data_IF_174399057863
#
_entry.id   IF_174399057863
#
_cell.length_a   1.000
_cell.length_b   1.000
_cell.length_c   1.000
_cell.angle_alpha   90.00
_cell.angle_beta   90.00
_cell.angle_gamma   90.00
#
_symmetry.space_group_name_H-M   'P 1'
#
loop_
_entity.id
_entity.type
_entity.pdbx_description
1 polymer ?
#
# COMPACT_ATOMS: atom_id res chain seq x y z
N UNK A 1 -19.73 37.48 -8.73
CA UNK A 1 -19.21 36.96 -7.68
C UNK A 1 -19.97 35.44 -7.65
N UNK A 2 -20.87 35.12 -7.68
CA UNK A 2 -21.46 33.54 -7.47
C UNK A 2 -21.19 32.76 -8.50
N UNK A 3 -20.50 33.57 -9.92
CA UNK A 3 -20.29 32.51 -10.78
C UNK A 3 -18.51 31.50 -10.06
N UNK A 4 -17.64 32.71 -9.28
CA UNK A 4 -16.50 32.15 -8.92
C UNK A 4 -16.82 31.44 -7.48
N UNK A 5 -17.78 31.59 -7.03
CA UNK A 5 -17.81 30.04 -6.03
C UNK A 5 -18.31 28.82 -6.70
N UNK A 6 -18.67 28.59 -7.61
CA UNK A 6 -18.99 27.64 -8.04
C UNK A 6 -18.25 26.96 -8.54
N UNK A 7 -16.65 27.62 -9.31
CA UNK A 7 -15.76 27.35 -9.63
C UNK A 7 -14.62 26.98 -9.01
N UNK A 8 -15.24 27.11 -8.05
CA UNK A 8 -13.84 26.65 -6.40
C UNK A 8 -14.48 25.13 -6.08
N UNK A 9 -15.82 25.26 -5.92
CA UNK A 9 -16.63 24.03 -5.63
C UNK A 9 -15.91 22.76 -6.33
N UNK A 10 -15.93 22.90 -7.82
CA UNK A 10 -15.68 22.15 -8.89
C UNK A 10 -13.92 22.07 -8.76
N UNK A 11 -13.53 22.58 -8.38
CA UNK A 11 -11.71 22.09 -7.90
C UNK A 11 -11.73 21.26 -6.73
N UNK A 12 -12.92 20.85 -5.98
CA UNK A 12 -12.62 19.96 -5.06
C UNK A 12 -12.93 18.67 -5.27
N UNK A 13 -13.72 18.67 -6.25
CA UNK A 13 -14.54 17.29 -6.67
C UNK A 13 -12.87 16.54 -7.19
N UNK A 14 -11.88 17.24 -7.54
CA UNK A 14 -11.06 16.60 -8.63
C UNK A 14 -9.76 15.95 -7.48
N UNK A 15 -10.10 15.78 -6.67
CA UNK A 15 -9.29 14.91 -5.94
C UNK A 15 -9.21 13.98 -5.34
N UNK A 16 -9.84 13.44 -6.49
CA UNK A 16 -10.32 12.23 -5.93
C UNK A 16 -9.51 11.17 -6.74
N UNK A 17 -8.71 9.87 -6.76
CA UNK A 17 -8.23 8.73 -7.69
C UNK A 17 -9.20 7.74 -8.07
N UNK A 18 -9.87 8.27 -9.50
CA UNK A 18 -10.92 7.33 -9.83
C UNK A 18 -10.32 5.62 -10.05
N UNK A 19 -9.10 5.99 -10.14
CA UNK A 19 -8.73 4.36 -10.25
C UNK A 19 -8.19 3.21 -9.10
N UNK A 20 -8.25 4.06 -8.06
CA UNK A 20 -8.06 3.84 -6.97
C UNK A 20 -9.19 2.88 -6.73
N UNK A 21 -9.29 1.45 -6.11
CA UNK A 21 -10.23 0.24 -6.61
C UNK A 21 -10.39 0.38 -4.69
N UNK A 22 -8.94 -0.07 -4.01
CA UNK A 22 -9.00 -0.49 -2.77
C UNK A 22 -7.77 0.12 -2.04
N UNK A 23 -8.02 0.56 -0.83
CA UNK A 23 -7.31 1.54 -0.19
C UNK A 23 -7.02 1.39 1.28
N UNK A 24 -6.64 0.15 1.77
CA UNK A 24 -6.86 0.26 3.72
C UNK A 24 -5.34 0.39 4.29
N UNK A 25 -5.49 0.58 5.67
CA UNK A 25 -4.12 0.51 6.22
C UNK A 25 -4.46 -0.03 7.57
N UNK A 26 -3.33 -0.71 8.65
CA UNK A 26 -3.32 -0.68 9.57
C UNK A 26 -2.12 0.08 10.66
N UNK A 27 -2.65 0.52 11.50
CA UNK A 27 -1.55 0.74 12.63
C UNK A 27 -0.65 0.31 13.41
N UNK A 28 0.81 -0.34 13.18
CA UNK A 28 1.00 -1.06 14.05
C UNK A 28 1.84 -0.29 15.65
N UNK A 29 0.73 -1.46 16.03
CA UNK A 29 0.91 -0.59 17.65
C UNK A 29 2.13 -0.23 18.37
N UNK A 30 3.01 0.72 18.78
CA UNK A 30 3.91 1.46 19.67
C UNK A 30 5.21 1.51 18.21
N UNK A 31 4.85 1.25 16.93
CA UNK A 31 5.91 1.00 16.06
C UNK A 31 6.67 -0.13 15.56
N UNK A 32 6.46 -1.39 16.50
CA UNK A 32 7.12 -2.63 16.61
C UNK A 32 6.01 -3.65 15.86
N UNK A 33 6.32 -3.94 14.72
CA UNK A 33 6.02 -5.26 14.24
C UNK A 33 6.67 -6.50 14.50
N UNK A 34 5.68 -7.40 15.41
CA UNK A 34 5.84 -8.66 15.69
C UNK A 34 5.20 -9.55 14.97
N UNK A 35 6.65 -10.38 14.50
CA UNK A 35 6.06 -11.90 13.63
C UNK A 35 4.80 -12.42 14.01
N UNK A 36 4.07 -12.41 15.08
CA UNK A 36 3.00 -12.95 15.23
C UNK A 36 1.71 -12.17 14.50
N UNK A 37 1.87 -11.03 14.61
CA UNK A 37 1.02 -9.98 14.12
C UNK A 37 0.58 -9.86 12.24
N UNK A 38 -0.09 -10.44 12.10
CA UNK A 38 -0.45 -10.53 10.73
C UNK A 38 -1.74 -9.80 9.88
N UNK A 39 -0.90 -8.46 9.68
CA UNK A 39 -2.28 -7.91 9.06
C UNK A 39 -3.18 -8.52 8.15
N UNK A 40 -4.54 -8.05 7.85
CA UNK A 40 -4.88 -8.92 7.27
C UNK A 40 -5.99 -7.86 6.64
N UNK A 41 -6.15 -7.96 4.90
CA UNK A 41 -7.01 -6.84 4.49
C UNK A 41 -8.22 -7.68 3.30
N UNK A 42 -9.44 -7.63 3.74
CA UNK A 42 -10.87 -8.30 2.90
C UNK A 42 -10.85 -6.81 1.98
N UNK A 43 -11.53 -7.20 0.98
CA UNK A 43 -12.06 -6.08 -0.17
C UNK A 43 -12.42 -6.92 -1.30
N UNK A 44 -13.33 -6.24 -2.18
CA UNK A 44 -14.03 -6.68 -3.09
C UNK A 44 -13.21 -6.64 -4.47
N UNK A 45 -13.33 -7.13 -5.69
CA UNK A 45 -12.89 -6.84 -6.87
C UNK A 45 -14.31 -6.85 -7.62
N UNK A 46 -14.39 -5.20 -7.80
CA UNK A 46 -15.94 -5.09 -8.86
C UNK A 46 -15.80 -5.38 -10.24
N UNK A 47 -14.83 -5.91 -11.31
CA UNK A 47 -14.70 -6.45 -12.03
C UNK A 47 -13.60 -7.53 -12.28
N UNK A 48 -14.34 -8.73 -12.16
CA UNK A 48 -13.27 -10.17 -11.94
C UNK A 48 -12.72 -10.24 -14.03
N UNK A 49 -12.68 -9.26 -15.01
CA UNK A 49 -12.49 -9.05 -16.15
C UNK A 49 -10.98 -8.79 -16.26
N UNK A 50 -11.01 -7.60 -15.34
CA UNK A 50 -10.05 -6.61 -15.41
C UNK A 50 -8.69 -6.85 -14.77
N UNK A 51 -7.62 -6.45 -15.33
CA UNK A 51 -6.49 -6.33 -14.06
C UNK A 51 -6.12 -5.49 -13.51
N UNK A 52 -5.79 -5.96 -12.48
CA UNK A 52 -5.34 -4.86 -11.02
C UNK A 52 -4.03 -5.14 -10.93
N UNK A 53 -3.17 -3.58 -10.72
CA UNK A 53 -2.28 -3.84 -9.79
C UNK A 53 -2.46 -3.77 -8.15
N UNK A 54 -1.39 -4.56 -7.50
CA UNK A 54 -1.68 -4.24 -6.23
C UNK A 54 -0.12 -3.93 -5.59
N UNK A 55 -0.19 -2.57 -4.31
CA UNK A 55 0.65 -1.99 -3.81
C UNK A 55 1.13 -2.64 -2.16
N UNK A 56 2.06 -2.70 -1.93
CA UNK A 56 2.28 -2.57 -0.72
C UNK A 56 2.34 -0.74 -0.79
N UNK A 57 1.85 -0.77 0.98
CA UNK A 57 1.96 0.94 1.00
C UNK A 57 2.92 0.61 2.55
N UNK A 58 3.94 1.11 2.64
CA UNK A 58 4.97 0.69 4.00
C UNK A 58 5.12 2.43 4.56
N UNK A 59 4.90 2.45 5.61
CA UNK A 59 5.41 3.69 6.22
C UNK A 59 6.37 3.41 7.35
N UNK A 60 7.04 3.83 7.56
CA UNK A 60 8.53 3.29 8.56
C UNK A 60 9.08 4.87 8.95
N UNK A 61 9.56 4.84 10.59
CA UNK A 61 10.44 5.86 11.24
C UNK A 61 11.66 5.59 10.66
N UNK A 62 12.26 6.61 11.01
CA UNK A 62 13.66 6.40 10.66
C UNK A 62 14.21 6.31 12.20
N UNK A 63 13.97 5.56 13.00
CA UNK A 63 14.60 4.69 13.82
C UNK A 63 14.50 3.23 13.69
N UNK A 64 13.90 2.93 12.06
CA UNK A 64 14.34 1.86 11.91
C UNK A 64 15.92 1.24 11.50
N UNK A 65 16.36 0.22 11.68
CA UNK A 65 17.96 0.31 11.26
C UNK A 65 18.52 0.05 10.52
N UNK A 66 17.51 -1.26 9.65
CA UNK A 66 18.04 -1.69 7.97
C UNK A 66 17.82 -1.05 7.20
N UNK A 67 18.30 -0.75 6.03
CA UNK A 67 17.81 -0.50 4.66
C UNK A 67 16.57 -1.46 4.04
N UNK A 68 16.15 -2.92 4.46
CA UNK A 68 15.71 -3.61 3.67
C UNK A 68 14.28 -4.08 4.47
N UNK A 69 13.28 -4.94 4.46
CA UNK A 69 12.05 -5.68 5.01
C UNK A 69 11.97 -6.80 4.23
N UNK A 70 12.00 -8.01 4.77
CA UNK A 70 11.24 -9.38 4.11
C UNK A 70 9.84 -9.28 4.81
N UNK A 71 9.25 -9.43 3.62
CA UNK A 71 7.62 -9.51 4.19
C UNK A 71 6.97 -10.99 3.36
N UNK A 72 6.31 -11.69 3.87
CA UNK A 72 5.71 -12.97 3.56
C UNK A 72 4.44 -12.41 2.99
N UNK A 73 4.04 -12.70 1.88
CA UNK A 73 2.54 -12.41 1.28
C UNK A 73 1.77 -13.64 1.15
N UNK A 74 0.34 -13.54 1.62
CA UNK A 74 -0.50 -14.63 1.52
C UNK A 74 -1.56 -14.20 0.78
N UNK A 75 -2.35 -14.29 -0.02
CA UNK A 75 -3.33 -14.18 -0.86
C UNK A 75 -4.56 -15.31 -0.60
N UNK A 76 -6.03 -14.96 -0.17
CA UNK A 76 -6.49 -16.27 -0.56
C UNK A 76 -8.07 -15.52 -0.86
N UNK A 77 -8.95 -16.85 -1.55
CA UNK A 77 -9.96 -16.43 -2.21
C UNK A 77 -10.82 -16.22 -0.98
N UNK A 78 -12.65 -16.18 -1.60
CA UNK A 78 -13.42 -16.07 -0.71
C UNK A 78 -14.07 -16.79 0.25
N UNK A 79 -13.21 -17.78 -0.68
CA UNK A 79 -13.59 -19.49 0.70
C UNK A 79 -12.76 -19.75 1.52
N UNK A 80 -11.70 -18.91 1.72
CA UNK A 80 -10.41 -19.15 2.74
C UNK A 80 -9.61 -19.57 2.20
N UNK A 81 -9.57 -20.03 0.67
CA UNK A 81 -8.12 -21.31 -0.41
C UNK A 81 -6.57 -19.98 -0.41
N UNK A 82 -5.78 -20.80 -0.19
CA UNK A 82 -4.67 -20.07 -0.38
C UNK A 82 -4.69 -20.15 -2.03
N UNK A 83 -4.44 -19.22 -2.55
CA UNK A 83 -3.80 -18.73 -4.14
C UNK A 83 -2.86 -18.34 -4.38
N UNK A 84 -1.97 -17.53 -3.53
CA UNK A 84 -0.66 -17.26 -3.67
C UNK A 84 -0.10 -16.85 -2.26
N UNK A 85 1.70 -17.38 -1.84
CA UNK A 85 2.35 -17.23 -0.97
C UNK A 85 3.49 -16.67 -1.58
N UNK A 86 4.42 -15.64 -1.67
CA UNK A 86 5.16 -15.04 -1.44
C UNK A 86 5.91 -14.51 -0.91
N UNK A 87 7.81 -14.80 -0.52
CA UNK A 87 8.31 -13.82 -0.02
C UNK A 87 8.60 -12.87 -0.77
N UNK A 88 8.78 -11.18 -0.16
CA UNK A 88 9.33 -10.19 -1.07
C UNK A 88 10.45 -9.48 -0.28
N UNK A 89 11.02 -8.83 -0.72
CA UNK A 89 12.55 -8.46 -0.34
C UNK A 89 11.88 -6.76 -0.43
N UNK A 90 11.56 -6.04 0.82
CA UNK A 90 11.24 -4.33 0.31
C UNK A 90 12.37 -3.46 0.79
N UNK A 91 12.91 -2.91 -0.26
CA UNK A 91 14.08 -1.37 -0.29
C UNK A 91 13.91 -0.49 0.33
N UNK A 92 13.76 -0.20 1.75
CA UNK A 92 13.31 0.90 2.38
C UNK A 92 14.33 2.24 2.74
N UNK A 93 15.44 1.71 2.27
CA UNK A 93 16.97 2.62 2.48
C UNK A 93 18.00 2.94 1.43
N UNK A 94 18.93 2.85 0.93
CA UNK A 94 19.90 2.95 0.01
C UNK A 94 21.11 1.94 0.95
N UNK A 95 21.44 0.75 0.66
CA UNK A 95 22.25 0.07 1.43
C UNK A 95 23.54 0.66 1.85
N UNK A 96 24.20 1.87 0.56
CA UNK A 96 25.59 2.11 0.85
C UNK A 96 25.32 3.49 2.01
N UNK A 97 24.67 4.51 1.59
CA UNK A 97 24.54 5.95 1.95
C UNK A 97 23.52 5.77 3.06
N UNK A 98 22.82 4.74 3.32
CA UNK A 98 21.60 4.75 4.13
C UNK A 98 20.05 5.81 3.90
N UNK A 99 20.83 6.72 3.13
CA UNK A 99 19.28 7.58 2.12
C UNK A 99 17.94 6.82 2.09
N UNK A 100 16.33 7.21 2.82
CA UNK A 100 15.39 6.72 2.79
C UNK A 100 15.36 6.75 0.89
N UNK A 101 14.91 5.64 0.53
CA UNK A 101 14.36 5.53 -0.86
C UNK A 101 12.35 5.80 -0.72
N UNK A 102 11.94 6.05 0.50
CA UNK A 102 10.41 6.80 0.01
C UNK A 102 10.06 8.33 0.43
N UNK A 103 9.18 8.93 0.18
CA UNK A 103 8.61 10.00 0.28
C UNK A 103 8.76 10.30 1.96
N UNK A 104 9.57 11.39 2.32
CA UNK A 104 9.28 11.46 3.51
C UNK A 104 9.22 12.68 3.98
N UNK A 105 7.95 13.00 5.38
CA UNK A 105 7.98 14.26 6.03
C UNK A 105 8.14 13.91 7.66
N UNK A 106 9.18 14.35 7.99
CA UNK A 106 10.27 14.85 9.38
C UNK A 106 10.97 13.17 9.50
N UNK A 107 10.10 12.31 10.09
CA UNK A 107 10.83 11.15 10.67
C UNK A 107 10.57 10.11 10.10
N UNK A 108 9.04 10.10 9.08
CA UNK A 108 8.18 8.81 8.58
C UNK A 108 8.36 8.99 7.27
N UNK A 109 8.44 7.40 6.49
CA UNK A 109 9.13 7.80 5.15
C UNK A 109 8.06 6.70 4.93
N UNK A 110 7.27 6.99 3.87
CA UNK A 110 6.11 5.98 2.94
C UNK A 110 6.81 5.42 1.53
N UNK A 111 6.32 4.30 1.67
CA UNK A 111 6.86 3.52 0.59
C UNK A 111 5.99 2.53 -0.37
N UNK A 112 6.04 2.57 -1.33
CA UNK A 112 4.83 2.10 -2.10
C UNK A 112 5.03 1.27 -2.98
N UNK A 113 5.20 -0.26 -2.77
CA UNK A 113 6.12 -1.34 -3.86
C UNK A 113 4.99 -1.85 -4.40
N UNK A 114 5.23 -2.32 -5.49
CA UNK A 114 4.20 -3.05 -6.49
C UNK A 114 4.12 -4.34 -6.06
N UNK A 115 3.40 -5.57 -5.65
CA UNK A 115 3.29 -6.29 -5.03
C UNK A 115 3.03 -7.44 -6.45
N UNK A 116 1.82 -7.11 -7.19
CA UNK A 116 1.49 -7.69 -8.08
C UNK A 116 0.95 -6.81 -9.42
N UNK A 117 1.71 -7.50 -10.52
CA UNK A 117 1.58 -6.64 -11.82
C UNK A 117 0.31 -6.84 -12.73
N UNK A 118 -0.73 -6.14 -13.10
CA UNK A 118 -1.88 -6.93 -13.92
C UNK A 118 -2.34 -8.26 -13.81
N UNK A 119 -2.82 -8.12 -12.91
CA UNK A 119 -2.98 -9.65 -12.36
C UNK A 119 -4.54 -9.64 -12.06
N UNK A 120 -5.15 -10.41 -12.37
CA UNK A 120 -6.34 -11.17 -12.65
C UNK A 120 -6.70 -11.79 -11.63
N UNK A 121 -7.92 -11.32 -11.06
CA UNK A 121 -8.53 -12.01 -9.59
C UNK A 121 -9.35 -13.04 -10.07
N UNK A 122 -9.30 -13.97 -9.56
CA UNK A 122 -10.99 -15.32 -9.61
C UNK A 122 -12.01 -14.59 -9.45
N UNK A 123 -12.80 -14.77 -10.09
CA UNK A 123 -14.32 -14.74 -9.77
C UNK A 123 -14.64 -15.22 -8.25
#
# INVERSE_FOLDING_TARGET
>A
MRKFLFSCLALLLVACDPNVVFNDNVDIEDGKWFVKQVPSFGFDIPDASARYNVYYNLRNGRSYPYYNLYLTRYLFDAKGKLMEKKLDQLFLADATTGKPSGTGLGDLFDHKVLALKNYRFPA
#
